data_IF_814516303448
#
_entry.id   IF_814516303448
#
_cell.length_a   1.000
_cell.length_b   1.000
_cell.length_c   1.000
_cell.angle_alpha   90.00
_cell.angle_beta   90.00
_cell.angle_gamma   90.00
#
_symmetry.space_group_name_H-M   'P 1'
#
loop_
_entity.id
_entity.type
_entity.pdbx_description
1 polymer ?
#
# COMPACT_ATOMS: atom_id res chain seq x y z
N UNK A 1 -22.43 -11.49 13.13
CA UNK A 1 -21.53 -11.36 11.94
C UNK A 1 -21.15 -9.72 11.27
N UNK A 2 -19.98 -9.15 11.47
CA UNK A 2 -20.49 -8.13 10.19
C UNK A 2 -20.39 -8.27 8.62
N UNK A 3 -20.17 -9.76 8.35
CA UNK A 3 -20.33 -9.90 7.17
C UNK A 3 -21.68 -9.49 6.18
N UNK A 4 -21.60 -9.13 5.15
CA UNK A 4 -23.05 -9.04 4.46
C UNK A 4 -22.55 -10.12 3.45
N UNK A 5 -23.82 -10.86 2.83
CA UNK A 5 -23.83 -11.56 1.63
C UNK A 5 -22.66 -11.38 0.41
N UNK A 6 -22.62 -9.94 0.46
CA UNK A 6 -21.37 -9.45 -0.61
C UNK A 6 -20.20 -9.56 0.09
N UNK A 7 -20.10 -9.26 1.24
CA UNK A 7 -18.45 -9.68 2.26
C UNK A 7 -17.91 -11.27 1.87
N UNK A 8 -19.43 -12.14 1.77
CA UNK A 8 -19.15 -13.44 1.85
C UNK A 8 -18.51 -13.77 0.12
N UNK A 9 -19.78 -13.49 -0.37
CA UNK A 9 -19.33 -13.72 -2.09
C UNK A 9 -17.87 -13.42 -2.16
N UNK A 10 -17.26 -11.91 -2.04
CA UNK A 10 -16.11 -11.17 -2.48
C UNK A 10 -14.80 -12.42 -1.22
N UNK A 11 -15.04 -12.94 -0.17
CA UNK A 11 -14.55 -13.85 0.69
C UNK A 11 -14.17 -14.84 -0.12
N UNK A 12 -14.71 -15.99 -0.52
CA UNK A 12 -14.72 -16.90 -1.68
C UNK A 12 -14.07 -16.53 -2.65
N UNK A 13 -14.47 -15.25 -3.61
CA UNK A 13 -13.64 -15.20 -4.51
C UNK A 13 -11.89 -14.93 -4.06
N UNK A 14 -12.22 -14.03 -3.34
CA UNK A 14 -10.37 -13.73 -2.91
C UNK A 14 -9.86 -15.22 -2.29
N UNK A 15 -10.00 -16.26 -1.75
CA UNK A 15 -9.61 -17.01 -1.53
C UNK A 15 -9.00 -17.91 -2.27
N UNK A 16 -10.11 -18.54 -3.58
CA UNK A 16 -10.25 -19.01 -4.40
C UNK A 16 -8.57 -18.81 -5.56
N UNK A 17 -8.80 -16.89 -5.79
CA UNK A 17 -7.83 -16.28 -6.34
C UNK A 17 -6.83 -16.86 -5.38
N UNK A 18 -6.06 -16.25 -4.42
CA UNK A 18 -4.99 -16.82 -3.25
C UNK A 18 -4.50 -17.82 -3.69
N UNK A 19 -5.27 -18.80 -3.46
CA UNK A 19 -4.84 -20.58 -3.69
C UNK A 19 -4.42 -20.57 -5.29
N UNK A 20 -5.06 -20.05 -6.04
CA UNK A 20 -4.78 -20.50 -7.51
C UNK A 20 -3.24 -19.49 -8.05
N UNK A 21 -3.42 -18.47 -7.46
CA UNK A 21 -2.58 -17.42 -8.09
C UNK A 21 -1.08 -17.30 -7.11
N UNK A 22 -1.42 -17.23 -5.76
CA UNK A 22 0.15 -16.89 -4.66
C UNK A 22 0.39 -18.06 -3.92
N UNK A 23 -0.30 -19.14 -3.72
CA UNK A 23 -0.32 -20.04 -2.99
C UNK A 23 1.05 -20.64 -3.72
N UNK A 24 1.09 -21.25 -5.00
CA UNK A 24 2.06 -21.77 -5.83
C UNK A 24 3.55 -21.43 -5.89
N UNK A 25 3.19 -19.81 -5.90
CA UNK A 25 4.42 -19.15 -5.71
C UNK A 25 5.23 -18.22 -4.57
N UNK A 26 4.58 -18.70 -3.44
CA UNK A 26 4.91 -17.74 -2.11
C UNK A 26 6.42 -17.63 -1.65
N UNK A 27 6.71 -19.37 -1.77
CA UNK A 27 7.92 -19.81 -1.40
C UNK A 27 8.72 -19.25 -2.38
N UNK A 28 9.29 -19.15 -3.77
CA UNK A 28 9.58 -17.87 -4.35
C UNK A 28 9.87 -16.53 -4.10
N UNK A 29 8.72 -16.35 -3.79
CA UNK A 29 8.69 -15.27 -3.14
C UNK A 29 9.08 -14.51 -1.94
N UNK A 30 9.07 -15.49 -1.01
CA UNK A 30 9.59 -15.40 0.54
C UNK A 30 11.61 -15.40 -0.03
N UNK A 31 11.45 -16.46 -1.12
CA UNK A 31 13.19 -16.42 -1.22
C UNK A 31 14.28 -15.25 -2.16
N UNK A 32 13.30 -14.62 -3.31
CA UNK A 32 13.77 -13.91 -4.07
C UNK A 32 13.31 -12.20 -2.72
N UNK A 33 12.40 -12.32 -1.66
CA UNK A 33 12.18 -11.22 -0.80
C UNK A 33 11.15 -9.99 -1.77
N UNK A 34 10.29 -10.00 -2.67
CA UNK A 34 9.23 -9.65 -3.10
C UNK A 34 8.26 -10.61 -4.15
N UNK A 35 7.00 -9.68 -4.23
CA UNK A 35 6.22 -10.35 -5.33
C UNK A 35 6.41 -9.68 -6.76
N UNK A 36 6.83 -10.16 -7.60
CA UNK A 36 6.72 -9.69 -9.19
C UNK A 36 5.58 -8.86 -9.54
N UNK A 37 5.34 -7.80 -10.01
CA UNK A 37 4.76 -6.85 -10.42
C UNK A 37 2.79 -7.11 -11.51
N UNK A 38 3.68 -8.65 -12.12
CA UNK A 38 2.28 -8.93 -12.71
C UNK A 38 1.15 -9.62 -11.61
N UNK A 39 2.01 -10.09 -10.47
CA UNK A 39 0.58 -10.56 -9.34
C UNK A 39 0.25 -9.25 -9.06
N UNK A 40 0.38 -8.04 -8.31
CA UNK A 40 0.10 -7.39 -8.19
C UNK A 40 -1.34 -6.60 -9.31
N UNK A 41 -0.87 -7.08 -10.51
CA UNK A 41 -2.04 -6.67 -11.89
C UNK A 41 -3.03 -7.41 -11.55
N UNK A 42 -2.64 -8.92 -11.36
CA UNK A 42 -3.76 -10.01 -11.21
C UNK A 42 -4.58 -9.62 -10.17
N UNK A 43 -4.25 -9.12 -9.10
CA UNK A 43 -4.78 -8.87 -7.87
C UNK A 43 -5.80 -7.77 -8.15
N UNK A 44 -5.05 -6.75 -8.57
CA UNK A 44 -6.14 -5.45 -9.05
C UNK A 44 -7.17 -5.69 -10.28
N UNK A 45 -7.00 -6.64 -11.38
CA UNK A 45 -7.99 -7.22 -11.95
C UNK A 45 -9.63 -7.97 -10.86
N UNK A 46 -9.21 -8.47 -10.18
CA UNK A 46 -10.33 -9.20 -9.26
C UNK A 46 -10.38 -8.71 -7.71
N UNK A 47 -10.13 -6.86 -7.98
CA UNK A 47 -10.79 -6.13 -7.17
C UNK A 47 -10.31 -6.37 -5.81
N UNK A 48 -8.93 -6.62 -5.51
CA UNK A 48 -8.41 -6.84 -4.56
C UNK A 48 -7.14 -5.98 -3.91
N UNK A 49 -7.18 -4.93 -4.64
CA UNK A 49 -6.35 -3.59 -4.28
C UNK A 49 -7.38 -2.59 -4.45
N UNK A 50 -7.04 -1.77 -3.14
CA UNK A 50 -7.79 -0.30 -2.93
C UNK A 50 -9.65 -0.78 -3.27
N UNK A 51 -10.35 -1.92 -2.17
CA UNK A 51 -11.74 -1.84 -2.95
C UNK A 51 -12.66 -1.18 -2.08
N UNK A 52 -12.33 -0.35 -0.67
CA UNK A 52 -12.61 0.68 0.15
C UNK A 52 -12.12 2.36 -1.05
N UNK A 53 -11.55 2.36 -1.42
CA UNK A 53 -11.46 3.63 -2.18
C UNK A 53 -12.42 3.55 -3.30
N UNK A 54 -13.03 5.48 -3.31
CA UNK A 54 -14.22 5.31 -4.40
C UNK A 54 -13.84 5.31 -5.88
N UNK A 55 -15.37 4.88 -6.24
CA UNK A 55 -15.42 4.19 -7.55
C UNK A 55 -14.48 5.59 -8.59
N UNK A 56 -15.18 6.92 -8.32
CA UNK A 56 -14.49 7.98 -8.91
C UNK A 56 -13.18 7.68 -9.14
N UNK A 57 -11.98 7.10 -8.40
CA UNK A 57 -11.23 7.15 -8.53
C UNK A 57 -10.16 5.76 -9.00
N UNK A 58 -11.34 4.61 -9.72
CA UNK A 58 -11.10 3.81 -9.61
C UNK A 58 -10.88 2.48 -8.56
N UNK A 59 -11.55 2.97 -7.69
CA UNK A 59 -11.36 1.51 -6.48
C UNK A 59 -13.01 1.24 -6.66
N UNK A 60 -13.06 0.34 -5.60
CA UNK A 60 -14.41 -0.92 -5.27
C UNK A 60 -15.62 0.27 -5.06
N UNK A 61 -15.00 0.81 -4.23
CA UNK A 61 -16.49 2.14 -3.45
C UNK A 61 -16.79 1.11 -2.11
N UNK A 62 -16.16 0.07 -1.87
CA UNK A 62 -16.55 -0.52 -0.70
C UNK A 62 -16.40 -0.26 0.37
N UNK A 63 -16.40 -0.73 1.76
CA UNK A 63 -16.04 -0.76 2.95
C UNK A 63 -14.50 -1.51 3.42
N UNK A 64 -14.46 -0.74 4.58
CA UNK A 64 -12.89 -1.73 5.06
C UNK A 64 -12.79 -2.92 5.34
N UNK A 65 -14.33 -3.74 5.49
CA UNK A 65 -14.25 -5.18 5.30
C UNK A 65 -14.03 -5.59 4.11
N UNK A 66 -13.96 -5.27 3.18
CA UNK A 66 -13.31 -5.86 1.80
C UNK A 66 -11.82 -5.85 1.76
N UNK A 67 -11.11 -4.57 2.28
CA UNK A 67 -9.87 -4.70 2.74
C UNK A 67 -9.42 -6.28 3.54
N UNK A 68 -9.89 -5.77 4.96
CA UNK A 68 -10.30 -7.30 6.24
C UNK A 68 -9.60 -8.36 5.91
N UNK A 69 -11.18 -8.63 4.74
CA UNK A 69 -10.83 -10.20 3.70
C UNK A 69 -9.94 -10.13 3.19
N UNK A 70 -9.73 -9.32 2.63
CA UNK A 70 -8.39 -9.40 1.87
C UNK A 70 -6.74 -9.92 2.43
N UNK A 71 -7.27 -9.38 3.47
CA UNK A 71 -5.85 -9.90 4.28
C UNK A 71 -5.56 -11.03 5.01
N UNK A 72 -7.19 -11.36 5.69
CA UNK A 72 -7.22 -12.65 6.46
C UNK A 72 -7.16 -13.51 5.44
N UNK A 73 -7.55 -13.41 4.01
CA UNK A 73 -7.34 -14.54 3.02
C UNK A 73 -5.41 -14.62 2.65
N UNK A 74 -5.14 -13.44 2.65
CA UNK A 74 -3.55 -13.61 2.50
C UNK A 74 -2.89 -14.41 3.38
N UNK A 75 -2.88 -13.80 4.77
CA UNK A 75 -2.67 -14.25 5.86
C UNK A 75 -3.23 -15.85 5.87
N UNK A 76 -4.04 -15.92 6.02
CA UNK A 76 -4.74 -17.59 5.54
C UNK A 76 -3.79 -18.78 4.26
N UNK A 77 -3.74 -17.62 3.54
CA UNK A 77 -2.59 -18.57 2.25
C UNK A 77 -1.07 -18.57 2.71
N UNK A 78 -0.46 -17.80 3.68
CA UNK A 78 0.91 -17.58 4.26
C UNK A 78 1.65 -16.91 3.31
N UNK A 79 0.72 -15.75 2.46
CA UNK A 79 1.33 -15.10 1.88
C UNK A 79 1.85 -13.76 2.60
N UNK A 80 3.16 -13.38 3.06
CA UNK A 80 4.23 -12.38 3.53
C UNK A 80 4.39 -11.40 2.42
N UNK A 81 4.68 -11.87 0.96
CA UNK A 81 5.06 -10.44 0.21
C UNK A 81 4.07 -10.19 -0.75
N UNK A 82 2.56 -10.30 -0.05
CA UNK A 82 1.78 -9.65 -0.91
C UNK A 82 1.86 -8.27 0.17
N UNK A 83 2.43 -6.95 -0.06
CA UNK A 83 1.97 -5.83 1.17
C UNK A 83 0.68 -4.97 0.43
N UNK A 84 -0.30 -5.75 0.16
CA UNK A 84 -1.50 -5.18 -0.02
C UNK A 84 -1.78 -3.97 1.48
N UNK A 85 -1.46 -3.96 2.32
CA UNK A 85 -1.87 -3.19 3.37
C UNK A 85 -1.04 -1.73 2.89
N UNK A 86 -0.07 -1.54 2.83
CA UNK A 86 0.85 -0.33 2.78
C UNK A 86 0.22 0.40 1.38
N UNK A 87 -0.77 -0.63 0.68
CA UNK A 87 -0.97 0.10 -0.77
C UNK A 87 -2.82 0.77 -0.73
N UNK A 88 -3.53 0.37 -0.01
CA UNK A 88 -4.67 0.60 1.31
C UNK A 88 -4.16 1.92 2.15
N UNK A 89 -3.58 2.08 2.90
CA UNK A 89 -2.66 3.27 3.71
C UNK A 89 -2.11 4.39 2.97
N UNK A 90 -1.27 4.39 1.83
CA UNK A 90 -1.18 4.69 1.05
C UNK A 90 -2.27 5.44 0.27
N UNK A 91 -3.03 4.84 -0.64
CA UNK A 91 -4.28 5.17 -1.01
C UNK A 91 -4.75 6.11 -0.12
N UNK A 92 -5.25 5.97 0.73
CA UNK A 92 -5.67 6.82 2.02
C UNK A 92 -5.45 7.78 2.11
N UNK A 93 -3.97 8.03 2.42
CA UNK A 93 -3.06 9.47 2.50
C UNK A 93 -3.32 10.48 1.02
N UNK A 94 -3.01 9.38 -0.26
CA UNK A 94 -3.67 10.22 -1.20
C UNK A 94 -4.95 11.00 -1.05
N UNK A 95 -5.96 10.24 -0.62
CA UNK A 95 -7.63 10.62 -0.72
C UNK A 95 -7.49 11.90 0.29
N UNK A 96 -6.89 11.85 1.12
CA UNK A 96 -7.43 12.78 2.32
C UNK A 96 -6.35 13.91 2.38
N UNK A 97 -4.76 13.40 1.74
CA UNK A 97 -4.38 15.06 1.82
C UNK A 97 -3.58 15.10 0.18
N UNK A 98 -3.74 14.37 -0.81
CA UNK A 98 -3.22 14.49 -2.08
C UNK A 98 -4.47 16.09 -2.57
N UNK A 99 -3.82 16.23 -3.28
CA UNK A 99 -4.13 17.46 -4.56
C UNK A 99 -5.20 16.65 -5.58
N UNK A 100 -6.40 16.85 -6.53
CA UNK A 100 -7.32 16.33 -7.07
C UNK A 100 -6.52 15.52 -8.33
N UNK A 101 -5.43 16.31 -8.88
CA UNK A 101 -4.56 15.85 -9.78
C UNK A 101 -3.54 14.87 -9.75
N UNK A 102 -3.21 14.60 -8.24
CA UNK A 102 -2.38 13.35 -8.04
C UNK A 102 -3.90 12.20 -7.34
N UNK A 103 -4.40 12.54 -7.22
CA UNK A 103 -5.47 11.46 -6.84
C UNK A 103 -5.88 10.83 -7.93
N UNK A 104 -6.39 11.81 -8.93
CA UNK A 104 -6.77 11.13 -10.44
C UNK A 104 -5.64 10.52 -11.41
N UNK A 105 -4.30 10.66 -10.99
CA UNK A 105 -2.99 10.62 -11.60
C UNK A 105 -2.67 9.05 -11.03
N UNK A 106 -2.79 8.80 -9.47
CA UNK A 106 -2.34 7.47 -9.25
C UNK A 106 -3.17 6.52 -8.61
N UNK A 107 -4.17 7.22 -7.69
CA UNK A 107 -5.46 6.19 -7.17
C UNK A 107 -5.92 4.70 -8.41
N UNK A 108 -6.29 5.15 -9.60
CA UNK A 108 -6.32 3.96 -10.27
C UNK A 108 -5.43 3.37 -10.49
N UNK A 109 -4.52 3.73 -10.90
CA UNK A 109 -3.45 2.96 -10.87
C UNK A 109 -3.40 2.20 -10.14
N UNK A 110 -3.16 2.37 -8.55
CA UNK A 110 -2.99 1.20 -7.57
C UNK A 110 -4.13 0.72 -7.53
N UNK A 111 -5.00 0.73 -8.16
CA UNK A 111 -6.21 -0.21 -8.01
C UNK A 111 -5.89 -1.37 -9.17
N UNK A 112 -5.63 -1.18 -9.84
CA UNK A 112 -5.13 -1.90 -11.52
C UNK A 112 -4.13 -2.62 -10.66
N UNK A 113 -3.14 -2.34 -9.53
CA UNK A 113 -1.61 -2.57 -9.16
C UNK A 113 -0.47 -2.39 -10.38
N UNK A 114 -1.06 -1.48 -11.02
CA UNK A 114 -0.02 -0.67 -12.30
C UNK A 114 1.09 -0.07 -11.79
N UNK A 115 0.56 0.58 -10.42
CA UNK A 115 1.01 1.10 -9.23
C UNK A 115 1.73 0.41 -7.85
N UNK A 116 2.84 -0.25 -7.51
CA UNK A 116 2.92 -0.90 -5.88
C UNK A 116 3.64 0.54 -5.34
N UNK A 117 2.48 0.60 -3.98
CA UNK A 117 3.04 1.36 -3.14
C UNK A 117 4.28 0.85 -2.16
N UNK A 118 4.71 2.04 -1.25
CA UNK A 118 5.43 1.59 -0.18
C UNK A 118 5.29 3.23 0.08
N UNK A 119 5.18 3.33 2.27
CA UNK A 119 5.31 3.88 2.87
C UNK A 119 6.98 3.61 3.73
N UNK A 120 7.51 5.13 3.74
CA UNK A 120 8.59 5.11 4.26
C UNK A 120 8.78 5.79 5.62
N UNK A 121 8.30 5.34 6.91
CA UNK A 121 8.59 6.07 7.84
C UNK A 121 10.01 5.36 8.75
N UNK A 122 10.27 4.29 9.38
CA UNK A 122 10.95 4.10 10.16
C UNK A 122 12.81 4.53 9.60
N UNK A 123 13.28 4.78 10.61
CA UNK A 123 14.93 5.13 9.65
C UNK A 123 15.82 4.21 11.12
N UNK A 124 17.10 4.24 10.72
CA UNK A 124 17.70 3.07 12.11
C UNK A 124 17.95 3.83 13.52
N UNK A 125 17.30 4.93 13.59
CA UNK A 125 17.23 5.89 14.76
C UNK A 125 16.05 6.03 15.50
N UNK A 126 15.10 5.50 14.50
CA UNK A 126 13.57 5.99 15.11
C UNK A 126 12.69 4.88 14.46
N UNK A 127 11.83 4.20 15.22
CA UNK A 127 10.89 3.53 14.89
C UNK A 127 9.19 3.90 15.31
N UNK A 128 8.54 3.44 16.88
CA UNK A 128 7.63 4.13 17.36
C UNK A 128 7.41 5.20 17.30
N UNK A 129 8.38 6.13 18.09
CA UNK A 129 8.91 7.35 18.29
C UNK A 129 9.05 8.24 17.02
N UNK A 130 8.12 8.63 16.00
CA UNK A 130 7.91 9.36 14.90
C UNK A 130 8.11 10.63 14.80
N UNK A 131 8.08 11.34 16.10
CA UNK A 131 9.13 12.67 16.35
C UNK A 131 10.47 12.98 15.81
N UNK A 132 10.93 11.47 16.40
CA UNK A 132 12.37 11.31 16.46
C UNK A 132 12.95 11.48 15.13
N UNK A 133 12.32 11.33 13.72
CA UNK A 133 12.18 11.60 12.30
C UNK A 133 13.34 12.41 11.84
N UNK A 134 14.75 12.06 11.57
CA UNK A 134 15.70 12.88 11.14
C UNK A 134 15.73 13.18 9.74
N UNK A 135 14.88 12.76 8.35
CA UNK A 135 14.90 12.58 7.30
C UNK A 135 14.35 13.78 6.64
N UNK A 136 14.78 14.89 5.87
CA UNK A 136 14.68 15.80 5.90
C UNK A 136 14.02 16.25 4.20
N UNK A 137 13.13 17.11 4.27
CA UNK A 137 12.86 18.22 2.66
C UNK A 137 13.04 19.61 2.51
N UNK A 138 14.07 20.07 2.25
CA UNK A 138 14.54 21.27 2.19
C UNK A 138 13.80 21.42 0.70
N UNK A 139 13.02 22.62 0.23
CA UNK A 139 12.61 23.31 -0.58
C UNK A 139 13.58 23.67 -1.57
N UNK A 140 12.90 23.34 -3.20
CA UNK A 140 14.24 23.08 -4.36
C UNK A 140 12.91 23.90 -5.06
N UNK A 141 12.92 25.15 -5.32
CA UNK A 141 12.43 25.66 -6.54
C UNK A 141 10.90 24.90 -6.30
N UNK A 142 9.99 24.06 -7.09
CA UNK A 142 8.78 23.80 -7.22
C UNK A 142 8.97 22.09 -6.97
N UNK A 143 10.49 21.88 -6.37
CA UNK A 143 10.23 20.47 -5.93
C UNK A 143 11.08 20.59 -4.22
N UNK A 144 11.34 19.10 -4.00
CA UNK A 144 11.76 19.35 -2.81
C UNK A 144 13.32 18.15 -2.81
N UNK A 145 14.22 18.72 -1.97
CA UNK A 145 15.81 17.48 -1.70
C UNK A 145 15.03 17.33 -0.73
N UNK A 146 15.13 15.64 -0.69
CA UNK A 146 15.24 14.53 0.38
C UNK A 146 16.72 14.58 0.79
N UNK A 147 16.58 14.37 1.94
CA UNK A 147 18.13 13.67 2.75
C UNK A 147 17.84 13.01 4.21
N UNK A 148 18.23 11.72 4.08
CA UNK A 148 17.88 10.84 5.26
C UNK A 148 18.16 9.38 4.67
N UNK A 149 17.83 8.78 5.68
CA UNK A 149 17.77 7.20 5.56
C UNK A 149 16.92 6.39 6.38
N UNK A 150 16.36 5.86 5.75
CA UNK A 150 14.90 4.53 5.59
C UNK A 150 14.92 3.06 5.78
N UNK A 151 14.79 2.28 6.49
CA UNK A 151 14.56 0.59 6.67
C UNK A 151 13.69 0.07 6.64
N UNK A 152 13.58 -0.94 6.38
CA UNK A 152 12.38 -1.79 6.62
C UNK A 152 11.27 -1.44 6.41
N UNK A 153 11.29 -0.89 5.30
CA UNK A 153 10.25 -0.62 3.59
C UNK A 153 9.19 -1.73 3.23
N UNK A 154 8.44 -1.77 3.65
CA UNK A 154 7.01 -2.88 3.15
C UNK A 154 7.05 -2.25 1.53
N UNK A 155 7.62 -3.12 0.79
CA UNK A 155 7.24 -3.18 -0.86
C UNK A 155 8.15 -2.06 -1.11
N UNK A 156 9.38 -1.73 -0.54
CA UNK A 156 10.19 -0.67 -0.97
C UNK A 156 11.18 -1.17 -1.74
N UNK A 157 11.39 -2.24 -2.03
CA UNK A 157 12.12 -2.87 -3.60
C UNK A 157 11.69 -3.21 -4.61
N UNK A 158 10.25 -2.96 -5.07
CA UNK A 158 9.71 -2.71 -6.09
C UNK A 158 8.49 -1.51 -6.11
N UNK A 159 8.49 -0.51 -5.28
CA UNK A 159 7.28 0.18 -5.15
C UNK A 159 7.94 1.53 -6.61
N UNK A 160 6.63 1.17 -6.97
CA UNK A 160 6.33 2.82 -7.97
C UNK A 160 6.72 4.52 -7.24
N UNK A 161 5.78 3.96 -6.47
CA UNK A 161 5.70 5.16 -5.57
C UNK A 161 5.93 5.54 -4.07
N UNK A 162 6.34 6.16 -3.44
CA UNK A 162 6.71 6.18 -2.24
C UNK A 162 6.10 7.44 -1.58
N UNK A 163 5.30 6.63 -0.73
CA UNK A 163 5.19 7.85 0.77
C UNK A 163 6.25 8.41 1.64
N UNK A 164 6.81 9.27 1.66
CA UNK A 164 8.39 9.28 2.70
C UNK A 164 7.98 10.62 4.27
N UNK A 165 8.01 10.16 5.04
CA UNK A 165 7.72 10.80 6.40
C UNK A 165 8.87 11.39 6.29
N UNK A 166 8.51 12.91 6.10
CA UNK A 166 10.26 13.70 6.53
C UNK A 166 9.68 14.95 7.46
N UNK A 167 10.19 16.19 7.62
CA UNK A 167 10.33 16.94 8.29
C UNK A 167 10.72 17.67 6.90
N UNK A 168 9.67 18.97 7.00
CA UNK A 168 9.92 19.98 6.03
C UNK A 168 9.95 21.52 6.83
N UNK A 169 10.07 21.17 8.65
CA UNK A 169 10.89 22.03 9.50
C UNK A 169 11.32 21.82 10.76
N UNK A 170 12.58 21.30 10.75
CA UNK A 170 12.92 20.50 12.05
C UNK A 170 12.64 21.24 13.37
N UNK A 171 12.47 22.42 13.54
CA UNK A 171 12.35 23.03 14.53
C UNK A 171 10.81 22.90 14.84
N UNK A 172 10.00 23.14 14.57
CA UNK A 172 8.32 23.04 14.63
C UNK A 172 8.28 21.55 15.28
N UNK A 173 8.78 20.83 15.23
CA UNK A 173 8.44 19.38 16.08
C UNK A 173 7.32 19.02 15.26
N UNK A 174 6.72 17.95 16.12
CA UNK A 174 5.62 17.09 15.52
C UNK A 174 3.65 17.93 15.79
N UNK A 175 3.59 19.10 15.23
CA UNK A 175 2.49 19.46 14.92
C UNK A 175 1.45 18.93 14.21
#
# INVERSE_FOLDING_TARGET
SWETEEHSMFRESTRRFIEKEFVPNRERWIDQGYMEPEYWQKAGETGLLCPDVPVDFGGGGGDFGFDAITYEEAQRGCITSFGNAIQSIVAHYLLRYGTEDQKIRWLPKMATGEIITAIAMTEPGTGSDLQGVKTRAVRDGDDYLLTGSKIFITNGFNADLVCVVCKTDPEQGAK
#
